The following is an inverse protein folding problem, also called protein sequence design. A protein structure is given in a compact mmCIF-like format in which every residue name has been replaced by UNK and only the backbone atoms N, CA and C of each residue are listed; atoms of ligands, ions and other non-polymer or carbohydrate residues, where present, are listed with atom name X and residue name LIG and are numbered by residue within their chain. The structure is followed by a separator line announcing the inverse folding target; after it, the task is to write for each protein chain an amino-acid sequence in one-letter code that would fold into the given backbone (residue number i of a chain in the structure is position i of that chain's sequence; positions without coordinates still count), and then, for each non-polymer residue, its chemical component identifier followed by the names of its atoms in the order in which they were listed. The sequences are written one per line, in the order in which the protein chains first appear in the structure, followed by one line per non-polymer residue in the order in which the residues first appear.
data_IF_191707837194
#
_entry.id   IF_191707837194
#
_cell.length_a   1.000
_cell.length_b   1.000
_cell.length_c   1.000
_cell.angle_alpha   90.00
_cell.angle_beta   90.00
_cell.angle_gamma   90.00
#
_symmetry.space_group_name_H-M   'P 1'
#
loop_
_entity.id
_entity.type
_entity.pdbx_description
1 polymer ?
#
# COMPACT_ATOMS: atom_id res chain seq x y z
N UNK A 1 3.43 1.14 16.09
CA UNK A 1 3.04 0.37 15.33
C UNK A 1 4.16 0.54 13.82
N UNK A 2 5.00 -0.45 13.76
CA UNK A 2 6.42 -0.20 13.37
C UNK A 2 5.59 -0.84 11.75
N UNK A 3 5.50 -0.05 10.92
CA UNK A 3 5.06 -0.58 9.28
C UNK A 3 6.78 -1.33 8.18
N UNK A 4 7.56 -1.11 8.96
CA UNK A 4 8.49 -1.39 8.35
C UNK A 4 8.57 -2.62 7.77
N UNK A 5 8.27 -3.89 8.44
CA UNK A 5 8.06 -5.38 7.78
C UNK A 5 7.02 -5.10 6.60
N UNK A 6 5.93 -5.13 6.97
CA UNK A 6 5.36 -4.21 6.01
C UNK A 6 5.61 -3.53 4.65
N UNK A 7 5.64 -2.83 4.47
CA UNK A 7 6.63 -2.04 3.75
C UNK A 7 7.72 -2.61 2.82
N UNK A 8 8.52 -3.50 3.74
CA UNK A 8 9.59 -3.89 3.18
C UNK A 8 8.73 -5.37 2.54
N UNK A 9 7.98 -6.14 2.30
CA UNK A 9 7.56 -7.19 1.81
C UNK A 9 6.52 -6.37 0.71
N UNK A 10 5.80 -5.58 0.71
CA UNK A 10 5.05 -4.69 -0.40
C UNK A 10 6.18 -4.51 -1.52
N UNK A 11 7.24 -3.95 -1.28
CA UNK A 11 8.02 -3.57 -1.54
C UNK A 11 9.11 -4.87 -3.10
N UNK A 12 9.33 -5.57 -2.13
CA UNK A 12 9.93 -6.63 -2.25
C UNK A 12 8.65 -7.67 -3.58
N UNK A 13 7.67 -7.71 -3.41
CA UNK A 13 6.66 -8.25 -4.26
C UNK A 13 5.92 -7.64 -5.56
N UNK A 14 6.62 -6.01 -4.80
CA UNK A 14 5.96 -5.24 -6.25
C UNK A 14 6.95 -4.63 -7.09
N UNK A 15 8.66 -5.27 -6.54
CA UNK A 15 10.15 -4.77 -7.15
C UNK A 15 9.85 -5.00 -8.37
N UNK A 16 9.09 -5.94 -8.97
CA UNK A 16 9.34 -6.60 -10.43
C UNK A 16 8.68 -5.72 -11.49
N UNK A 17 7.88 -4.31 -10.54
CA UNK A 17 6.94 -3.73 -11.91
C UNK A 17 7.34 -2.39 -11.98
N UNK A 18 8.58 -2.08 -11.26
CA UNK A 18 9.72 -1.15 -10.89
C UNK A 18 8.52 0.12 -9.90
N UNK A 19 7.38 -0.82 -9.46
CA UNK A 19 6.73 0.33 -8.35
C UNK A 19 7.72 0.31 -6.77
N UNK A 20 7.18 1.15 -6.42
CA UNK A 20 8.35 0.88 -4.38
C UNK A 20 6.99 1.93 -3.83
N UNK A 21 6.81 1.42 -2.76
CA UNK A 21 5.76 1.97 -1.35
C UNK A 21 6.45 3.40 -1.03
N UNK A 22 6.14 4.55 -1.32
CA UNK A 22 7.06 5.75 -0.94
C UNK A 22 6.43 5.68 0.73
N UNK A 23 5.20 5.65 1.13
CA UNK A 23 4.76 6.13 2.12
C UNK A 23 3.31 5.08 2.67
N UNK A 24 3.54 4.33 3.82
CA UNK A 24 2.49 3.81 4.53
C UNK A 24 1.96 4.99 5.59
N UNK A 25 0.58 5.25 5.47
CA UNK A 25 0.11 6.05 6.83
C UNK A 25 -1.40 4.93 7.42
N UNK A 26 -1.26 5.02 8.83
CA UNK A 26 -2.13 4.79 9.50
C UNK A 26 -3.23 5.61 10.21
N UNK A 27 -4.45 6.18 9.64
CA UNK A 27 -5.38 6.86 9.86
C UNK A 27 -6.23 6.21 10.78
N UNK A 28 -6.78 6.57 12.14
CA UNK A 28 -7.74 6.26 13.06
C UNK A 28 -8.72 7.47 12.52
N UNK A 29 -9.72 7.45 12.41
CA UNK A 29 -11.06 8.28 11.85
C UNK A 29 -12.13 7.67 13.05
N UNK A 30 -12.13 7.76 14.58
CA UNK A 30 -13.43 7.33 15.37
C UNK A 30 -13.23 5.96 15.71
N UNK A 31 -14.09 5.23 14.88
CA UNK A 31 -14.42 3.84 15.01
C UNK A 31 -13.82 3.07 13.76
N UNK A 32 -13.06 3.66 12.90
CA UNK A 32 -13.05 3.48 11.36
C UNK A 32 -11.15 3.54 11.55
N UNK A 33 -10.73 2.61 11.11
CA UNK A 33 -8.76 2.71 10.83
C UNK A 33 -8.91 2.59 9.73
N UNK A 34 -8.00 3.43 8.61
CA UNK A 34 -7.57 3.44 7.34
C UNK A 34 -6.23 3.30 7.38
N UNK A 35 -5.99 2.71 6.08
CA UNK A 35 -4.41 2.29 6.02
C UNK A 35 -4.21 2.59 4.89
N UNK A 36 -3.48 4.05 4.45
CA UNK A 36 -3.35 4.62 3.44
C UNK A 36 -1.55 3.59 2.96
N UNK A 37 -1.73 3.29 1.39
CA UNK A 37 -0.30 3.02 1.31
C UNK A 37 -0.44 4.01 -0.24
N UNK A 38 0.71 4.29 -0.39
CA UNK A 38 1.13 5.45 -1.38
C UNK A 38 2.10 4.22 -1.96
N UNK A 39 2.16 4.07 -3.62
CA UNK A 39 3.00 3.77 -4.21
C UNK A 39 3.42 4.54 -5.07
N UNK A 40 4.60 4.88 -5.27
CA UNK A 40 5.47 5.72 -6.71
C UNK A 40 6.18 4.91 -7.66
N UNK A 41 6.25 4.99 -8.31
CA UNK A 41 6.95 4.30 -9.91
C UNK A 41 7.75 5.47 -10.71
N UNK A 42 8.95 5.40 -11.06
CA UNK A 42 9.34 5.91 -12.44
C UNK A 42 9.19 6.00 -13.45
N UNK A 43 7.98 6.53 -14.03
CA UNK A 43 7.42 6.71 -15.64
C UNK A 43 5.78 6.63 -15.20
N UNK A 44 5.10 6.82 -13.90
CA UNK A 44 3.92 6.98 -14.06
C UNK A 44 3.27 5.42 -13.78
N UNK A 45 2.27 5.62 -13.04
CA UNK A 45 1.36 4.48 -12.55
C UNK A 45 0.20 4.31 -13.70
N UNK A 46 0.07 2.98 -14.22
CA UNK A 46 -1.08 2.28 -14.91
C UNK A 46 -1.84 2.05 -14.03
N UNK A 47 -3.47 2.30 -14.66
CA UNK A 47 -4.54 1.50 -14.12
C UNK A 47 -4.70 -0.28 -14.07
N UNK A 48 -3.75 -0.74 -14.53
CA UNK A 48 -3.43 -1.92 -14.52
C UNK A 48 -2.62 -2.36 -13.43
N UNK A 49 -1.24 -1.69 -13.57
CA UNK A 49 -0.57 -1.80 -12.60
C UNK A 49 -0.98 -1.38 -11.13
N UNK A 50 -1.71 -0.42 -10.80
CA UNK A 50 -2.23 -0.11 -9.67
C UNK A 50 -3.30 -1.35 -9.22
N UNK A 51 -4.32 -1.87 -10.17
CA UNK A 51 -4.88 -3.16 -9.53
C UNK A 51 -4.14 -4.34 -9.53
N UNK A 52 -3.04 -4.55 -10.07
CA UNK A 52 -2.15 -5.76 -9.83
C UNK A 52 -1.48 -5.55 -8.45
N UNK A 53 -0.91 -4.32 -8.28
CA UNK A 53 -0.26 -3.55 -7.08
C UNK A 53 -1.25 -4.05 -5.85
N UNK A 54 -2.80 -3.77 -6.23
CA UNK A 54 -3.55 -4.07 -4.83
C UNK A 54 -4.03 -5.58 -4.66
N UNK A 55 -3.66 -6.55 -5.74
CA UNK A 55 -4.15 -7.83 -5.24
C UNK A 55 -2.49 -8.67 -5.11
N UNK A 56 -1.43 -7.75 -4.75
CA UNK A 56 -0.43 -8.25 -4.61
C UNK A 56 -0.62 -7.99 -2.78
N UNK A 57 -0.79 -6.46 -2.23
CA UNK A 57 -0.73 -6.02 -1.45
C UNK A 57 -1.69 -6.78 -0.55
N UNK A 58 -2.66 -6.61 -0.97
CA UNK A 58 -3.54 -6.99 -0.24
C UNK A 58 -3.55 -8.61 1.10
N UNK A 59 -2.89 -9.72 0.09
CA UNK A 59 -2.75 -10.58 0.97
C UNK A 59 -1.37 -10.35 1.76
N UNK A 60 -0.31 -9.59 1.32
CA UNK A 60 0.54 -9.19 2.14
C UNK A 60 0.52 -8.02 3.33
N UNK A 61 -0.92 -7.61 3.68
CA UNK A 61 -1.38 -6.76 4.19
C UNK A 61 -2.21 -7.76 5.11
N UNK A 62 -3.07 -8.49 4.79
CA UNK A 62 -3.55 -9.63 5.27
C UNK A 62 -2.97 -10.51 6.17
N UNK A 63 -1.79 -11.09 5.64
CA UNK A 63 -0.92 -12.03 6.43
C UNK A 63 0.01 -11.62 7.41
N UNK A 64 0.37 -9.85 7.12
CA UNK A 64 1.16 -9.41 8.20
C UNK A 64 0.84 -7.91 8.76
N UNK A 65 -0.53 -7.94 8.60
CA UNK A 65 -0.91 -6.65 9.53
C UNK A 65 -2.12 -7.28 10.61
N UNK A 66 -1.52 -7.22 11.81
CA UNK A 66 -2.14 -7.32 13.12
C UNK A 66 -3.21 -6.77 13.54
N UNK A 67 -4.18 -6.09 12.28
CA UNK A 67 -5.31 -5.38 12.54
C UNK A 67 -6.15 -6.27 13.07
N UNK A 68 -6.55 -6.49 14.63
CA UNK A 68 -7.53 -7.30 15.08
C UNK A 68 -8.91 -7.06 14.55
N UNK A 69 -8.92 -5.08 14.28
CA UNK A 69 -10.38 -4.66 14.17
C UNK A 69 -10.40 -4.30 12.39
N UNK A 70 -11.87 -4.02 12.30
CA UNK A 70 -12.17 -3.15 10.82
C UNK A 70 -11.15 -2.13 10.32
N UNK A 71 -10.35 -2.52 9.67
CA UNK A 71 -9.87 -1.41 8.76
C UNK A 71 -10.01 -1.52 7.15
N UNK A 72 -10.05 0.16 6.46
CA UNK A 72 -10.46 0.54 5.35
C UNK A 72 -8.60 0.24 4.40
N UNK A 73 -8.46 -0.28 3.75
CA UNK A 73 -7.37 -0.30 2.85
C UNK A 73 -7.21 0.23 1.43
N UNK A 74 -6.62 1.63 1.89
CA UNK A 74 -6.56 2.39 0.49
C UNK A 74 -5.58 2.52 -0.11
N UNK A 75 -5.29 1.86 -1.05
CA UNK A 75 -4.13 1.91 -1.70
C UNK A 75 -4.54 3.23 -3.31
N UNK A 76 -3.03 4.42 -3.08
CA UNK A 76 -2.93 5.22 -4.07
C UNK A 76 -1.72 5.25 -4.61
N UNK A 77 -1.55 5.32 -5.84
CA UNK A 77 -0.67 5.85 -6.53
C UNK A 77 -0.23 7.56 -6.45
N UNK A 78 1.10 8.15 -6.01
CA UNK A 78 1.53 9.03 -6.31
C UNK A 78 1.33 9.77 -7.39
N UNK A 79 0.40 10.52 -7.57
CA UNK A 79 0.05 11.46 -8.95
C UNK A 79 1.07 12.81 -8.69
N UNK A 80 2.36 12.35 -9.15
CA UNK A 80 2.78 13.84 -9.57
C UNK A 80 2.05 15.08 -10.37
N UNK A 81 1.05 15.75 -9.82
CA UNK A 81 0.27 16.46 -10.00
C UNK A 81 1.39 17.36 -10.59
N UNK A 82 1.29 17.88 -12.21
CA UNK A 82 1.84 19.02 -12.86
C UNK A 82 1.70 19.85 -12.29
#
# INVERSE_FOLDING_TARGET
MDFSKLTEKINIAIKDMDIFVDSISFKKKGKYSFLEVILDKVGGIDIDEIVTATHIINPIVDKYCDIDDSYILDISSKERGN
#
